data_IF_027886522040
#
_entry.id   IF_027886522040
#
_cell.length_a   1.000
_cell.length_b   1.000
_cell.length_c   1.000
_cell.angle_alpha   90.00
_cell.angle_beta   90.00
_cell.angle_gamma   90.00
#
_symmetry.space_group_name_H-M   'P 1'
#
loop_
_entity.id
_entity.type
_entity.pdbx_description
1 polymer ?
#
# COMPACT_ATOMS: atom_id res chain seq x y z
N UNK A 1 41.95 -11.72 -1.54
CA UNK A 1 40.55 -11.81 -1.00
C UNK A 1 40.56 -10.50 -0.85
N UNK A 2 39.05 -9.97 -0.64
CA UNK A 2 38.89 -8.52 0.04
C UNK A 2 37.92 -8.51 0.80
N UNK A 3 37.83 -7.77 2.10
CA UNK A 3 36.88 -7.64 2.86
C UNK A 3 36.48 -6.13 3.22
N UNK A 4 34.93 -6.24 2.72
CA UNK A 4 34.08 -5.15 2.59
C UNK A 4 33.64 -4.81 3.75
N UNK A 5 33.59 -3.49 4.05
CA UNK A 5 33.66 -3.34 6.04
C UNK A 5 32.52 -2.00 5.78
N UNK A 6 31.89 -1.72 6.59
CA UNK A 6 31.38 0.14 6.91
C UNK A 6 32.70 1.03 7.45
N UNK A 7 32.39 2.20 6.98
CA UNK A 7 33.43 2.95 6.47
C UNK A 7 33.79 3.81 8.15
N UNK A 8 32.93 3.32 9.54
CA UNK A 8 32.99 3.37 10.66
C UNK A 8 34.27 2.68 11.20
N UNK A 9 34.56 1.72 10.56
CA UNK A 9 35.74 1.10 10.84
C UNK A 9 37.25 1.34 10.11
N UNK A 10 37.15 2.58 9.44
CA UNK A 10 38.34 3.00 8.70
C UNK A 10 39.46 3.03 9.71
N UNK A 11 38.92 3.59 10.88
CA UNK A 11 40.56 4.13 11.68
C UNK A 11 40.74 2.46 12.54
N UNK A 12 40.04 1.59 12.06
CA UNK A 12 40.91 -0.08 12.76
C UNK A 12 41.53 -0.84 11.68
N UNK A 13 41.60 -0.36 10.58
CA UNK A 13 42.28 -1.07 9.17
C UNK A 13 43.74 -0.77 9.92
N UNK A 14 44.36 0.10 10.00
CA UNK A 14 45.87 0.00 10.81
C UNK A 14 45.90 -1.24 11.74
N UNK A 15 45.37 -1.54 12.91
CA UNK A 15 45.12 -2.79 14.23
C UNK A 15 44.89 -4.28 13.09
N UNK A 16 43.92 -4.25 12.02
CA UNK A 16 43.71 -4.92 11.25
C UNK A 16 44.92 -5.31 10.86
N UNK A 17 45.92 -4.33 10.14
CA UNK A 17 46.85 -5.42 9.15
C UNK A 17 48.19 -5.68 9.88
N UNK A 18 47.77 -4.97 11.32
CA UNK A 18 48.97 -5.09 12.36
C UNK A 18 48.88 -6.64 13.15
N UNK A 19 47.47 -7.02 13.25
CA UNK A 19 47.60 -8.64 13.66
C UNK A 19 47.52 -9.30 12.60
N UNK A 20 47.35 -9.30 11.31
CA UNK A 20 47.60 -10.25 9.95
C UNK A 20 49.32 -10.26 10.39
N UNK A 21 50.03 -9.28 9.83
CA UNK A 21 51.55 -9.11 9.75
C UNK A 21 52.25 -10.23 11.07
N UNK A 22 52.09 -9.31 12.09
CA UNK A 22 52.11 -9.84 13.97
C UNK A 22 51.94 -11.65 14.02
N UNK A 23 51.15 -12.32 13.12
CA UNK A 23 50.40 -13.73 12.78
C UNK A 23 51.41 -14.07 11.64
N UNK A 24 52.28 -13.83 11.35
CA UNK A 24 52.45 -14.26 9.99
C UNK A 24 51.42 -14.56 8.62
N UNK A 25 50.03 -14.25 8.63
CA UNK A 25 49.17 -14.61 7.78
C UNK A 25 48.89 -13.89 6.78
N UNK A 26 47.97 -14.73 5.93
CA UNK A 26 47.34 -13.36 5.11
C UNK A 26 46.65 -12.70 5.33
N UNK A 27 47.10 -11.25 4.08
CA UNK A 27 46.61 -10.16 4.81
C UNK A 27 45.49 -9.78 3.33
N UNK A 28 44.20 -10.14 3.50
CA UNK A 28 42.92 -9.69 2.60
C UNK A 28 43.10 -8.02 2.71
N UNK A 29 42.75 -7.40 1.59
CA UNK A 29 42.37 -6.21 1.36
C UNK A 29 41.47 -5.50 1.75
N UNK A 30 41.36 -4.75 2.97
CA UNK A 30 40.16 -3.95 3.61
C UNK A 30 39.53 -2.85 2.58
N UNK A 31 38.71 -3.11 2.31
CA UNK A 31 38.11 -1.74 1.68
C UNK A 31 36.76 -1.40 2.35
N UNK A 32 36.42 0.03 2.60
CA UNK A 32 35.37 0.58 3.01
C UNK A 32 34.30 1.31 2.27
N UNK A 33 33.04 0.71 2.66
CA UNK A 33 31.64 1.40 2.01
C UNK A 33 30.85 2.27 2.76
N UNK A 34 29.93 3.25 2.10
CA UNK A 34 29.22 4.26 3.67
C UNK A 34 28.03 3.14 4.10
N UNK A 35 27.65 3.46 5.40
CA UNK A 35 25.76 2.74 5.83
C UNK A 35 24.83 3.28 4.95
N UNK A 36 24.29 2.31 4.47
CA UNK A 36 22.49 3.11 4.15
C UNK A 36 21.94 3.47 5.12
N UNK A 37 21.72 4.71 5.16
CA UNK A 37 20.44 5.36 6.33
C UNK A 37 19.41 6.03 5.59
N UNK A 38 18.53 5.85 6.29
CA UNK A 38 17.15 5.88 5.55
C UNK A 38 16.25 7.06 6.86
N UNK A 39 15.77 8.24 6.09
CA UNK A 39 15.59 9.30 6.91
C UNK A 39 13.79 8.38 7.11
N UNK A 40 13.29 9.17 8.36
CA UNK A 40 11.97 9.09 9.10
C UNK A 40 11.96 7.69 9.73
N UNK A 41 13.37 6.59 9.74
CA UNK A 41 13.24 5.62 10.72
C UNK A 41 14.53 5.41 11.71
N UNK A 42 14.84 4.67 12.20
CA UNK A 42 15.73 3.75 13.58
C UNK A 42 16.10 2.64 13.00
N UNK A 43 17.20 2.36 12.89
CA UNK A 43 18.40 1.28 12.81
C UNK A 43 18.69 0.61 13.90
N UNK A 44 18.84 1.09 14.59
CA UNK A 44 19.38 0.57 16.07
C UNK A 44 18.83 -0.43 16.72
N UNK A 45 19.32 -1.49 16.78
CA UNK A 45 18.89 -2.27 17.83
C UNK A 45 18.20 -1.82 18.68
N UNK A 46 18.54 -1.15 19.97
CA UNK A 46 18.86 -0.60 21.16
C UNK A 46 17.45 0.11 21.09
N UNK A 47 16.94 0.92 20.13
CA UNK A 47 15.85 1.54 19.42
C UNK A 47 14.78 0.96 19.64
N UNK A 48 14.97 0.15 18.58
CA UNK A 48 13.95 -0.71 17.87
C UNK A 48 13.13 -1.55 19.27
N UNK A 49 14.13 -2.01 20.61
CA UNK A 49 13.79 -2.73 21.52
C UNK A 49 12.81 -1.72 22.39
N UNK A 50 13.16 -0.56 22.77
CA UNK A 50 12.38 0.50 23.07
C UNK A 50 11.33 0.89 22.40
N UNK A 51 11.47 1.16 21.08
CA UNK A 51 9.77 0.69 20.48
C UNK A 51 8.82 -0.20 20.89
N UNK A 52 9.29 -1.58 20.83
CA UNK A 52 8.68 -2.95 20.95
C UNK A 52 8.09 -2.73 22.87
N UNK A 53 8.98 -2.54 23.71
CA UNK A 53 8.99 -2.15 24.93
C UNK A 53 8.08 -1.31 25.29
N UNK A 54 7.72 -0.12 24.55
CA UNK A 54 6.56 0.85 24.75
C UNK A 54 5.50 0.76 24.25
N UNK A 55 5.29 -0.17 23.69
CA UNK A 55 4.38 -1.06 22.57
C UNK A 55 3.88 0.12 21.52
N UNK A 56 4.42 0.97 20.61
CA UNK A 56 4.31 1.44 19.37
C UNK A 56 4.61 0.69 18.30
N UNK A 57 5.21 -0.03 18.04
CA UNK A 57 5.13 -1.43 17.49
C UNK A 57 4.83 -2.80 18.10
N UNK A 58 4.73 -3.88 17.21
CA UNK A 58 4.34 -4.89 17.95
C UNK A 58 5.23 -5.62 17.91
N UNK A 59 6.38 -6.42 17.21
CA UNK A 59 7.80 -6.62 17.02
C UNK A 59 8.71 -6.59 16.27
N UNK A 60 9.44 -6.51 16.08
CA UNK A 60 10.74 -6.65 15.36
C UNK A 60 10.03 -6.87 13.78
N UNK A 61 9.41 -7.86 13.30
CA UNK A 61 8.71 -8.06 11.86
C UNK A 61 7.44 -7.04 11.86
N UNK A 62 7.14 -5.73 12.43
CA UNK A 62 6.24 -4.51 12.42
C UNK A 62 6.54 -4.01 11.07
N UNK A 63 5.14 -4.30 10.45
CA UNK A 63 5.50 -3.51 8.62
C UNK A 63 5.88 -2.02 8.93
N UNK A 64 5.66 -1.03 10.00
CA UNK A 64 6.43 0.14 9.94
C UNK A 64 7.96 0.41 10.26
N UNK A 65 8.55 -1.02 10.53
CA UNK A 65 9.77 -0.83 11.04
C UNK A 65 11.03 -1.10 9.45
N UNK A 66 11.91 -0.59 9.42
CA UNK A 66 13.10 -1.43 8.39
C UNK A 66 13.90 -2.57 7.86
N UNK A 67 13.38 -3.22 9.16
CA UNK A 67 13.90 -4.60 9.38
C UNK A 67 13.79 -5.10 8.10
N UNK A 68 14.30 -6.37 7.87
CA UNK A 68 14.25 -7.10 6.62
C UNK A 68 12.76 -8.05 7.18
N UNK A 69 12.54 -8.41 8.11
CA UNK A 69 11.80 -8.94 8.31
C UNK A 69 10.02 -8.45 8.52
N UNK A 70 10.38 -7.16 8.55
CA UNK A 70 9.17 -5.82 8.75
C UNK A 70 8.89 -6.00 7.09
N UNK A 71 10.06 -5.35 6.98
CA UNK A 71 9.67 -5.04 5.19
C UNK A 71 9.64 -6.23 4.14
N UNK A 72 9.18 -7.99 4.66
CA UNK A 72 8.70 -8.72 4.20
C UNK A 72 7.15 -8.90 4.56
N UNK A 73 6.89 -8.59 5.75
CA UNK A 73 5.59 -8.71 6.38
C UNK A 73 4.90 -7.53 5.54
N UNK A 74 5.46 -6.40 5.35
CA UNK A 74 4.71 -5.28 4.63
C UNK A 74 4.56 -6.13 3.15
N UNK A 75 4.96 -6.85 2.36
CA UNK A 75 4.77 -7.28 1.30
C UNK A 75 5.65 -6.84 0.38
N UNK A 76 6.84 -6.20 0.52
CA UNK A 76 8.06 -5.63 -0.25
C UNK A 76 8.39 -6.99 -0.99
N UNK A 77 9.10 -6.86 -2.23
CA UNK A 77 9.44 -8.09 -3.08
C UNK A 77 11.17 -8.03 -2.98
N UNK A 78 11.93 -9.00 -2.58
CA UNK A 78 12.98 -9.12 -2.63
C UNK A 78 13.84 -8.40 -4.00
N UNK A 79 12.99 -8.67 -5.18
CA UNK A 79 13.39 -7.78 -6.38
C UNK A 79 13.68 -6.34 -6.28
N UNK A 80 12.26 -5.46 -5.39
CA UNK A 80 12.44 -4.16 -5.43
C UNK A 80 13.76 -4.08 -4.49
N UNK A 81 13.78 -4.95 -3.21
CA UNK A 81 15.30 -3.78 -2.60
C UNK A 81 16.56 -4.32 -3.28
N UNK A 82 16.62 -5.06 -4.00
CA UNK A 82 18.09 -5.44 -4.60
C UNK A 82 17.88 -4.63 -5.88
N UNK A 83 16.95 -3.84 -6.71
CA UNK A 83 16.81 -2.84 -7.35
C UNK A 83 17.50 -1.56 -6.49
N UNK A 84 16.82 -1.38 -5.25
CA UNK A 84 17.32 -0.12 -4.81
C UNK A 84 18.03 -0.25 -4.49
N UNK A 85 18.83 -1.09 -3.73
CA UNK A 85 20.64 -1.04 -3.63
C UNK A 85 21.93 -1.03 -4.89
N UNK A 86 21.25 -1.56 -5.91
CA UNK A 86 21.65 -1.79 -6.91
C UNK A 86 21.65 -0.08 -7.34
N UNK A 87 20.47 0.40 -7.30
CA UNK A 87 20.56 2.06 -8.41
C UNK A 87 21.29 3.46 -7.07
N UNK A 88 21.60 2.66 -5.48
CA UNK A 88 22.06 3.24 -5.04
C UNK A 88 23.46 3.86 -4.81
N UNK A 89 24.40 2.58 -5.67
CA UNK A 89 25.29 2.16 -5.58
C UNK A 89 26.47 2.20 -4.41
N UNK A 90 27.41 2.13 -4.68
CA UNK A 90 28.46 1.83 -3.55
C UNK A 90 29.42 3.27 -3.44
N UNK A 91 29.68 3.58 -2.40
CA UNK A 91 30.06 4.86 -2.12
C UNK A 91 30.65 5.44 -0.67
N UNK A 92 32.02 5.56 -0.91
CA UNK A 92 32.64 6.24 0.85
C UNK A 92 31.61 7.28 1.48
N UNK A 93 31.41 8.13 0.85
CA UNK A 93 30.25 9.07 1.36
C UNK A 93 29.15 8.38 1.95
N UNK A 94 28.99 9.33 3.58
CA UNK A 94 27.61 8.57 4.46
C UNK A 94 26.38 9.71 3.44
N UNK A 95 25.43 9.08 2.94
CA UNK A 95 24.04 9.58 2.34
C UNK A 95 22.70 9.11 3.34
N UNK A 96 22.30 9.87 3.43
CA UNK A 96 20.73 9.72 4.10
C UNK A 96 19.79 9.85 3.17
N UNK A 97 19.04 8.36 2.78
CA UNK A 97 18.02 8.22 1.54
C UNK A 97 16.39 8.71 1.95
N UNK A 98 15.91 9.56 1.19
CA UNK A 98 14.36 9.63 2.01
C UNK A 98 13.50 8.19 1.20
N UNK A 99 12.57 7.65 2.04
CA UNK A 99 11.99 6.57 2.01
C UNK A 99 11.02 6.65 0.59
N UNK A 100 10.62 8.11 0.45
CA UNK A 100 9.77 7.78 -1.16
C UNK A 100 11.04 7.51 -2.19
N UNK A 101 12.03 7.59 -2.35
CA UNK A 101 12.16 7.20 -3.27
C UNK A 101 12.85 5.14 -3.39
N UNK A 102 12.76 4.82 -2.03
CA UNK A 102 11.99 3.63 -1.85
C UNK A 102 11.01 2.97 -2.43
N UNK A 103 9.84 3.80 -2.22
CA UNK A 103 8.36 3.66 -2.22
C UNK A 103 8.36 3.76 -3.61
N UNK A 104 9.18 4.78 -4.80
CA UNK A 104 9.36 4.49 -5.98
C UNK A 104 9.17 3.58 -6.66
N UNK A 105 10.36 3.07 -6.21
CA UNK A 105 11.50 1.54 -6.82
C UNK A 105 10.30 0.34 -6.41
N UNK A 106 9.78 0.21 -5.33
CA UNK A 106 8.79 -0.70 -4.86
C UNK A 106 7.75 -0.55 -5.93
N UNK A 107 6.79 0.74 -5.81
CA UNK A 107 5.42 0.88 -7.25
C UNK A 107 5.96 0.77 -8.55
N UNK A 108 7.23 0.86 -8.79
CA UNK A 108 7.57 0.68 -10.25
C UNK A 108 7.54 -0.88 -10.89
N UNK A 109 8.23 -1.37 -9.56
CA UNK A 109 8.28 -3.27 -9.71
C UNK A 109 7.16 -3.78 -9.43
N UNK A 110 5.97 -3.47 -8.57
CA UNK A 110 4.70 -4.19 -8.29
C UNK A 110 3.46 -3.30 -9.41
N UNK A 111 3.76 -2.29 -10.12
CA UNK A 111 3.15 -1.97 -11.30
C UNK A 111 3.20 -2.75 -12.46
N UNK A 112 3.91 -3.44 -12.85
CA UNK A 112 4.15 -4.56 -13.50
C UNK A 112 3.77 -6.02 -13.24
N UNK A 113 4.27 -6.50 -11.70
CA UNK A 113 4.13 -7.73 -11.41
C UNK A 113 2.51 -8.36 -11.20
N UNK A 114 2.46 -6.86 -10.11
CA UNK A 114 1.10 -7.44 -8.87
C UNK A 114 -0.23 -7.51 -9.94
N UNK A 115 -0.99 -7.96 -9.98
CA UNK A 115 -2.56 -8.32 -10.83
C UNK A 115 -2.88 -7.37 -9.98
N UNK A 116 -4.24 -6.48 -11.10
CA UNK A 116 -4.80 -5.42 -10.61
C UNK A 116 -6.41 -5.78 -9.81
N UNK A 117 -7.24 -5.69 -9.14
CA UNK A 117 -8.24 -5.59 -8.44
C UNK A 117 -9.31 -4.90 -7.51
N UNK A 118 -10.33 -5.01 -7.16
CA UNK A 118 -11.16 -4.07 -6.72
C UNK A 118 -11.77 -4.56 -5.04
N UNK A 119 -11.37 -3.74 -4.43
CA UNK A 119 -11.41 -3.89 -3.15
C UNK A 119 -11.96 -2.29 -2.57
N UNK A 120 -13.18 -2.23 -1.73
CA UNK A 120 -13.56 -1.34 -0.91
C UNK A 120 -13.22 -1.33 0.68
N UNK A 121 -12.63 -0.36 0.84
CA UNK A 121 -12.27 0.01 2.15
C UNK A 121 -13.13 0.25 3.16
N UNK A 122 -14.11 1.21 2.40
CA UNK A 122 -15.16 1.76 3.41
C UNK A 122 -16.69 1.60 2.54
N UNK A 123 -17.21 0.28 2.61
CA UNK A 123 -18.22 -0.05 1.30
C UNK A 123 -19.51 1.41 1.83
N UNK A 124 -19.78 1.54 0.97
CA UNK A 124 -20.97 2.01 1.04
C UNK A 124 -21.88 1.30 0.12
N UNK A 125 -23.21 0.64 0.34
CA UNK A 125 -24.03 -0.03 -0.22
C UNK A 125 -24.78 1.05 -1.46
N UNK A 126 -24.87 0.20 -2.86
CA UNK A 126 -25.96 1.22 -3.82
C UNK A 126 -26.69 -0.57 -4.43
N UNK A 127 -28.01 0.10 -4.69
CA UNK A 127 -28.90 -0.48 -4.96
C UNK A 127 -29.18 -0.22 -6.61
N UNK A 128 -29.24 -1.42 -7.74
CA UNK A 128 -29.56 -0.24 -8.94
C UNK A 128 -30.76 -1.13 -9.46
N UNK A 129 -31.54 0.15 -9.25
CA UNK A 129 -33.12 -0.11 -9.31
C UNK A 129 -33.45 -1.02 -10.65
N UNK A 130 -33.33 -0.79 -11.56
CA UNK A 130 -33.15 -1.16 -12.96
C UNK A 130 -32.00 -2.62 -13.34
N UNK A 131 -31.59 -2.82 -12.57
CA UNK A 131 -30.93 -4.07 -12.48
C UNK A 131 -31.46 -5.43 -13.66
N UNK A 132 -32.59 -5.50 -13.75
CA UNK A 132 -33.48 -6.75 -14.21
C UNK A 132 -33.22 -6.18 -16.00
N UNK A 133 -33.53 -4.95 -16.23
CA UNK A 133 -33.64 -4.44 -17.59
C UNK A 133 -31.81 -4.33 -18.77
N UNK A 134 -31.08 -4.45 -17.43
CA UNK A 134 -29.76 -4.33 -18.25
C UNK A 134 -29.16 -5.50 -18.98
N UNK A 135 -29.45 -6.54 -18.35
CA UNK A 135 -28.84 -7.81 -19.12
C UNK A 135 -27.65 -8.32 -18.66
N UNK A 136 -27.18 -7.96 -17.39
CA UNK A 136 -26.00 -8.32 -17.53
C UNK A 136 -25.22 -9.49 -16.69
N UNK A 137 -24.06 -10.20 -17.69
CA UNK A 137 -23.92 -11.71 -16.81
C UNK A 137 -23.39 -11.66 -15.68
N UNK A 138 -23.61 -12.69 -14.75
CA UNK A 138 -23.31 -12.47 -13.52
C UNK A 138 -22.40 -12.76 -13.03
N UNK A 139 -21.28 -12.97 -13.99
CA UNK A 139 -19.93 -12.35 -13.81
C UNK A 139 -19.35 -11.93 -15.09
N UNK A 140 -18.17 -11.39 -14.62
CA UNK A 140 -17.59 -10.49 -15.92
C UNK A 140 -15.99 -10.97 -15.30
N UNK A 141 -15.32 -11.22 -16.75
CA UNK A 141 -13.58 -11.03 -17.04
C UNK A 141 -13.13 -9.95 -16.61
N UNK A 142 -12.06 -9.43 -15.55
CA UNK A 142 -11.48 -8.59 -15.29
C UNK A 142 -9.73 -9.13 -15.23
N UNK A 143 -9.31 -7.78 -16.71
CA UNK A 143 -8.32 -8.49 -16.77
C UNK A 143 -6.90 -8.06 -15.62
N UNK A 144 -6.18 -8.83 -15.05
CA UNK A 144 -5.34 -8.74 -13.83
C UNK A 144 -3.85 -7.67 -14.31
N UNK A 145 -3.70 -7.36 -14.97
CA UNK A 145 -2.79 -6.42 -16.03
C UNK A 145 -3.51 -5.58 -17.30
N UNK A 146 -3.84 -4.24 -16.80
CA UNK A 146 -4.80 -3.59 -17.76
C UNK A 146 -4.05 -3.17 -19.08
N UNK A 147 -2.97 -2.27 -18.31
CA UNK A 147 -2.11 -2.01 -19.12
C UNK A 147 -0.82 -2.70 -20.48
N UNK A 148 -1.00 -4.18 -20.02
CA UNK A 148 0.01 -5.18 -20.35
C UNK A 148 -0.66 -5.88 -21.84
N UNK A 149 -1.12 -5.72 -22.49
CA UNK A 149 -2.38 -6.33 -23.53
C UNK A 149 -1.74 -8.38 -23.43
N UNK A 150 -0.36 -8.46 -23.68
CA UNK A 150 0.58 -9.33 -23.67
C UNK A 150 0.22 -10.66 -22.28
N UNK A 151 -0.22 -9.94 -21.39
CA UNK A 151 -0.67 -11.14 -20.57
C UNK A 151 -2.25 -11.16 -20.55
N UNK A 152 -2.74 -12.29 -21.06
CA UNK A 152 -3.97 -12.76 -21.22
C UNK A 152 -4.33 -13.69 -19.95
N UNK A 153 -3.59 -12.44 -18.47
CA UNK A 153 -4.43 -13.27 -17.38
C UNK A 153 -5.95 -12.43 -16.86
N UNK A 154 -6.67 -13.30 -16.12
CA UNK A 154 -7.68 -12.41 -15.96
C UNK A 154 -8.46 -13.47 -14.62
N UNK A 155 -9.26 -12.61 -13.91
CA UNK A 155 -10.31 -13.40 -13.10
C UNK A 155 -11.30 -12.93 -12.84
N UNK A 156 -12.39 -13.63 -12.62
CA UNK A 156 -13.71 -13.80 -12.69
C UNK A 156 -13.72 -12.87 -11.58
N UNK A 157 -15.32 -11.99 -11.69
CA UNK A 157 -15.61 -10.99 -10.49
C UNK A 157 -17.41 -10.90 -10.71
N UNK A 158 -17.77 -10.81 -9.22
CA UNK A 158 -19.54 -11.41 -9.24
C UNK A 158 -20.14 -9.86 -10.07
N UNK A 159 -21.33 -10.08 -10.58
CA UNK A 159 -22.35 -8.89 -10.48
C UNK A 159 -23.64 -8.91 -10.08
N UNK A 160 -24.04 -8.49 -9.69
CA UNK A 160 -25.45 -8.08 -8.88
C UNK A 160 -26.11 -6.90 -8.91
N UNK A 161 -27.41 -6.77 -8.65
CA UNK A 161 -28.05 -5.78 -8.15
C UNK A 161 -27.56 -4.36 -7.43
N UNK A 162 -26.85 -5.29 -6.32
CA UNK A 162 -26.47 -4.52 -5.06
C UNK A 162 -24.83 -4.43 -5.09
N UNK A 163 -24.57 -3.57 -5.04
CA UNK A 163 -23.08 -2.71 -5.41
C UNK A 163 -22.20 -2.34 -4.38
N UNK A 164 -21.39 -2.73 -3.90
CA UNK A 164 -20.73 -2.07 -2.61
C UNK A 164 -19.44 -1.16 -3.66
N UNK A 165 -19.50 0.35 -3.26
CA UNK A 165 -18.36 1.78 -3.71
C UNK A 165 -17.99 1.85 -2.28
N UNK A 166 -16.18 2.67 -2.66
CA UNK A 166 -16.24 3.40 -1.55
C UNK A 166 -17.15 4.77 -1.13
N UNK A 167 -17.08 4.90 0.44
CA UNK A 167 -17.93 6.38 0.96
C UNK A 167 -17.63 7.49 0.30
N UNK A 168 -15.77 7.71 0.42
CA UNK A 168 -15.18 8.53 -0.35
C UNK A 168 -16.01 8.99 -1.76
N UNK A 169 -16.30 7.93 -2.70
CA UNK A 169 -17.04 8.39 -3.92
C UNK A 169 -18.15 9.08 -4.19
N UNK A 170 -18.98 9.06 -2.89
CA UNK A 170 -20.10 9.58 -2.94
C UNK A 170 -20.06 11.08 -1.89
N UNK A 171 -20.78 11.86 -2.53
CA UNK A 171 -21.25 13.34 -1.89
C UNK A 171 -22.12 14.06 -2.41
N UNK A 172 -23.06 14.25 -1.30
CA UNK A 172 -24.62 15.38 -1.89
C UNK A 172 -23.88 16.73 -2.12
N UNK A 173 -23.03 17.18 -1.93
CA UNK A 173 -22.46 18.43 -3.15
C UNK A 173 -21.37 18.00 -3.40
N UNK A 174 -20.74 18.32 -4.86
CA UNK A 174 -19.08 17.83 -5.44
C UNK A 174 -18.66 19.38 -5.30
N UNK A 175 -17.55 19.16 -4.92
CA UNK A 175 -16.89 20.53 -4.94
C UNK A 175 -16.10 20.78 -6.19
N UNK A 176 -15.05 21.71 -6.85
CA UNK A 176 -14.21 21.83 -7.73
C UNK A 176 -13.40 20.93 -7.33
N UNK A 177 -13.05 20.04 -8.69
CA UNK A 177 -12.77 19.27 -8.65
C UNK A 177 -12.62 17.64 -8.25
N UNK A 178 -13.92 17.45 -7.50
CA UNK A 178 -14.49 15.89 -7.68
C UNK A 178 -15.18 15.37 -8.72
N UNK A 179 -14.42 14.36 -9.17
CA UNK A 179 -15.34 13.91 -10.85
C UNK A 179 -16.02 12.56 -10.29
N UNK A 180 -16.39 11.95 -8.83
CA UNK A 180 -17.25 10.76 -8.60
C UNK A 180 -18.56 11.42 -8.63
N UNK A 181 -19.38 10.09 -7.82
CA UNK A 181 -20.64 10.26 -7.33
C UNK A 181 -21.52 11.13 -6.96
N UNK A 182 -22.27 11.83 -7.34
CA UNK A 182 -22.96 13.50 -6.50
C UNK A 182 -24.34 13.23 -7.13
N UNK A 183 -25.61 13.87 -6.14
CA UNK A 183 -26.92 14.31 -6.87
C UNK A 183 -26.95 14.50 -8.10
N UNK A 184 -26.12 15.08 -8.49
CA UNK A 184 -26.31 15.98 -9.90
C UNK A 184 -25.14 15.34 -11.21
N UNK A 185 -24.29 14.37 -10.32
CA UNK A 185 -23.18 13.82 -11.53
C UNK A 185 -23.24 12.70 -11.39
N UNK A 186 -23.21 11.63 -12.37
CA UNK A 186 -22.99 10.32 -12.75
C UNK A 186 -21.64 10.14 -12.74
N UNK A 187 -21.41 8.55 -12.52
CA UNK A 187 -20.14 8.33 -12.47
C UNK A 187 -20.02 6.44 -13.34
N UNK A 188 -19.01 6.25 -13.81
CA UNK A 188 -19.19 5.24 -14.40
C UNK A 188 -18.53 3.80 -13.17
N UNK A 189 -18.87 2.36 -13.26
CA UNK A 189 -18.19 1.36 -12.64
C UNK A 189 -17.68 0.87 -14.04
N UNK A 190 -16.52 0.72 -13.56
CA UNK A 190 -15.11 0.31 -13.91
C UNK A 190 -15.60 -1.46 -14.68
N UNK A 191 -14.87 -1.83 -16.06
CA UNK A 191 -15.27 -2.87 -16.41
C UNK A 191 -16.70 -3.45 -16.57
N UNK A 192 -17.59 -2.55 -16.35
CA UNK A 192 -19.08 -3.10 -16.04
C UNK A 192 -19.71 -2.15 -17.58
N UNK A 193 -19.19 -1.09 -18.01
CA UNK A 193 -19.61 -0.53 -19.19
C UNK A 193 -20.64 0.57 -18.77
N UNK A 194 -21.34 1.12 -17.09
CA UNK A 194 -22.31 1.09 -16.54
C UNK A 194 -22.29 2.49 -16.07
N UNK A 195 -23.51 3.59 -16.46
CA UNK A 195 -23.08 4.70 -15.68
C UNK A 195 -24.06 4.89 -14.63
N UNK A 196 -23.96 4.91 -13.46
CA UNK A 196 -24.79 5.11 -12.47
C UNK A 196 -25.49 6.93 -12.06
N UNK A 197 -26.52 6.96 -11.94
CA UNK A 197 -26.99 8.39 -11.89
C UNK A 197 -28.04 7.83 -10.14
N UNK A 198 -27.86 8.83 -8.96
CA UNK A 198 -28.17 8.80 -7.97
C UNK A 198 -30.14 9.38 -7.92
N UNK A 199 -30.93 8.00 -7.51
CA UNK A 199 -32.15 8.46 -7.22
C UNK A 199 -32.82 8.68 -6.15
N UNK A 200 -32.18 8.08 -5.08
CA UNK A 200 -32.93 8.10 -3.84
C UNK A 200 -31.94 8.05 -2.67
N UNK A 201 -31.33 8.57 -1.40
CA UNK A 201 -30.38 8.29 -0.58
C UNK A 201 -31.64 7.84 0.76
N UNK A 202 -30.96 6.66 1.56
CA UNK A 202 -31.41 6.83 2.80
C UNK A 202 -30.40 7.32 3.64
N UNK A 203 -31.02 7.31 4.37
CA UNK A 203 -30.31 7.83 5.84
C UNK A 203 -30.46 7.33 7.34
N UNK A 204 -30.01 7.42 8.04
CA UNK A 204 -30.21 6.39 9.54
C UNK A 204 -30.65 7.56 9.92
N UNK A 205 -31.40 7.31 11.57
CA UNK A 205 -32.41 8.08 12.17
C UNK A 205 -31.11 9.46 12.98
N UNK A 206 -29.78 9.12 12.67
CA UNK A 206 -29.28 10.25 12.85
C UNK A 206 -28.38 10.98 11.92
N UNK A 207 -28.74 10.95 10.67
CA UNK A 207 -28.58 11.58 9.14
C UNK A 207 -27.80 11.20 8.40
N UNK A 208 -26.72 9.86 8.85
CA UNK A 208 -26.03 9.25 8.72
C UNK A 208 -25.99 8.56 6.88
N UNK A 209 -25.86 8.83 6.22
CA UNK A 209 -26.09 7.89 4.96
C UNK A 209 -26.06 6.20 5.24
N UNK A 210 -27.30 5.47 4.88
CA UNK A 210 -26.72 4.30 4.90
C UNK A 210 -26.53 3.79 3.33
N UNK A 211 -27.39 3.79 2.37
CA UNK A 211 -27.68 3.11 1.05
C UNK A 211 -27.76 4.45 0.07
N UNK A 212 -27.52 3.92 -1.16
CA UNK A 212 -28.53 4.93 -2.46
C UNK A 212 -28.89 4.38 -3.44
N UNK A 213 -30.07 4.46 -3.30
CA UNK A 213 -30.93 3.82 -4.94
C UNK A 213 -30.23 4.46 -6.09
N UNK A 214 -29.95 3.69 -7.26
CA UNK A 214 -29.27 4.18 -8.32
C UNK A 214 -29.94 3.79 -9.57
N UNK A 215 -30.24 4.53 -10.79
CA UNK A 215 -30.58 4.09 -12.26
C UNK A 215 -29.61 4.35 -12.11
N UNK A 216 -29.02 3.46 -13.61
CA UNK A 216 -27.96 2.77 -14.27
C UNK A 216 -28.30 2.80 -15.95
N UNK A 217 -26.95 3.00 -16.55
CA UNK A 217 -27.56 3.42 -18.19
C UNK A 217 -26.09 2.47 -18.68
N UNK A 218 -26.13 2.11 -19.87
CA UNK A 218 -25.32 1.60 -20.64
C UNK A 218 -24.19 2.91 -21.26
N UNK A 219 -22.71 2.87 -20.79
CA UNK A 219 -22.23 3.55 -21.25
C UNK A 219 -21.93 3.96 -23.12
N UNK A 220 -22.22 5.09 -23.01
CA UNK A 220 -22.01 5.23 -24.65
C UNK A 220 -21.58 6.77 -25.08
N UNK A 221 -21.25 7.22 -26.08
CA UNK A 221 -20.50 8.57 -26.07
C UNK A 221 -21.32 9.85 -25.78
N UNK A 222 -22.54 9.48 -25.60
CA UNK A 222 -23.13 11.20 -25.21
C UNK A 222 -23.00 10.92 -23.33
N UNK A 223 -23.26 9.84 -22.64
CA UNK A 223 -23.69 9.75 -21.19
C UNK A 223 -22.33 9.27 -20.83
N UNK A 224 -20.92 9.52 -21.51
CA UNK A 224 -19.75 9.34 -20.67
C UNK A 224 -19.60 10.13 -19.98
N UNK A 225 -19.55 9.50 -18.34
CA UNK A 225 -19.02 10.21 -17.29
C UNK A 225 -18.01 10.70 -16.80
N UNK A 226 -17.57 11.14 -15.66
CA UNK A 226 -16.24 12.29 -15.41
C UNK A 226 -15.04 11.23 -15.16
N UNK A 227 -15.54 10.49 -14.48
CA UNK A 227 -14.91 9.10 -13.69
C UNK A 227 -15.10 7.83 -13.93
N UNK A 228 -14.94 7.02 -13.37
CA UNK A 228 -14.92 5.55 -13.47
C UNK A 228 -13.85 5.03 -11.59
N UNK A 229 -15.27 4.47 -10.96
CA UNK A 229 -14.59 4.31 -9.57
C UNK A 229 -14.51 2.44 -9.56
N UNK A 230 -13.79 1.80 -8.68
CA UNK A 230 -13.97 -0.06 -8.49
C UNK A 230 -15.57 -0.11 -7.85
N UNK A 231 -15.79 -1.43 -7.79
CA UNK A 231 -16.60 -2.13 -6.74
C UNK A 231 -16.98 -3.67 -6.65
N UNK A 232 -17.50 -3.68 -5.74
CA UNK A 232 -17.46 -4.99 -5.32
C UNK A 232 -19.22 -5.35 -5.29
N UNK A 233 -19.63 -6.43 -5.79
CA UNK A 233 -20.71 -7.33 -5.60
C UNK A 233 -20.78 -8.89 -4.66
N UNK A 234 -21.79 -8.84 -4.11
CA UNK A 234 -21.64 -10.45 -3.19
C UNK A 234 -20.86 -10.52 -2.16
N UNK A 235 -19.82 -8.93 -1.69
CA UNK A 235 -18.84 -9.17 -0.87
C UNK A 235 -18.26 -9.92 0.14
N UNK A 236 -17.31 -10.67 0.62
CA UNK A 236 -16.90 -11.09 1.32
C UNK A 236 -16.22 -10.01 2.12
N UNK A 237 -15.51 -10.20 3.54
CA UNK A 237 -15.31 -8.89 4.43
C UNK A 237 -13.63 -9.48 5.12
N UNK A 238 -13.03 -8.28 4.95
CA UNK A 238 -11.96 -8.41 5.41
C UNK A 238 -11.00 -7.64 5.81
N UNK A 239 -9.96 -7.53 6.51
CA UNK A 239 -9.55 -6.36 7.72
C UNK A 239 -7.71 -6.16 6.61
N UNK A 240 -7.82 -4.97 6.35
CA UNK A 240 -6.83 -4.04 5.47
C UNK A 240 -6.40 -2.76 6.35
N UNK A 241 -4.75 -3.50 6.55
CA UNK A 241 -4.13 -1.95 7.38
C UNK A 241 -3.46 -1.48 6.44
N UNK A 242 -3.34 0.23 6.66
CA UNK A 242 -2.77 0.77 6.19
C UNK A 242 -2.07 1.85 6.79
N UNK A 243 -0.72 1.50 6.81
CA UNK A 243 0.82 2.25 7.43
C UNK A 243 1.11 3.79 6.66
N UNK A 244 1.29 4.55 8.13
CA UNK A 244 1.61 5.84 7.55
C UNK A 244 3.31 6.03 8.25
N UNK A 245 4.17 6.99 8.27
CA UNK A 245 5.56 7.29 8.54
C UNK A 245 5.68 6.94 10.21
N UNK A 246 6.35 6.19 10.71
CA UNK A 246 6.37 5.78 12.17
C UNK A 246 6.84 7.36 13.11
N UNK A 247 7.82 8.35 12.26
CA UNK A 247 8.74 9.15 12.92
C UNK A 247 7.92 10.86 12.44
N UNK A 248 7.81 11.95 12.56
CA UNK A 248 7.53 13.07 11.69
C UNK A 248 8.72 13.72 11.55
N UNK A 249 9.84 13.75 12.19
CA UNK A 249 11.12 14.13 11.98
C UNK A 249 11.63 13.28 10.86
N UNK A 250 12.56 14.08 9.71
CA UNK A 250 13.37 13.51 9.11
C UNK A 250 14.40 13.19 9.77
N UNK A 251 15.06 13.33 11.23
CA UNK A 251 16.27 12.54 11.52
C UNK A 251 15.60 12.35 12.64
N UNK A 252 15.24 11.42 13.73
CA UNK A 252 14.53 11.10 14.76
C UNK A 252 15.08 11.27 16.04
N UNK A 253 16.39 11.19 15.66
CA UNK A 253 17.91 11.22 16.58
C UNK A 253 18.64 12.62 16.66
N UNK A 254 18.32 13.57 15.93
CA UNK A 254 18.84 14.61 16.42
C UNK A 254 17.98 15.44 17.47
N UNK A 255 18.77 15.60 18.68
CA UNK A 255 18.53 16.00 19.97
C UNK A 255 18.39 17.45 20.25
N UNK A 256 18.57 18.19 19.13
CA UNK A 256 18.62 19.61 19.13
C UNK A 256 17.49 19.91 18.54
N UNK A 257 17.08 19.47 17.78
CA UNK A 257 15.15 19.22 16.92
C UNK A 257 13.92 18.93 18.24
N UNK A 258 14.92 17.69 18.91
CA UNK A 258 13.78 16.87 19.92
C UNK A 258 14.38 16.42 20.61
N UNK A 259 14.20 16.95 21.93
CA UNK A 259 14.59 17.87 23.05
C UNK A 259 14.42 16.31 24.28
N UNK A 260 13.22 15.80 23.97
CA UNK A 260 12.43 14.46 24.09
C UNK A 260 13.22 13.02 24.12
N UNK A 261 13.73 13.54 22.73
CA UNK A 261 14.26 12.19 22.41
C UNK A 261 13.41 11.24 21.39
N UNK A 262 13.81 10.21 20.32
CA UNK A 262 13.26 10.23 19.20
C UNK A 262 12.13 9.16 19.47
N UNK A 263 11.27 9.21 20.89
CA UNK A 263 10.19 8.75 21.10
C UNK A 263 9.14 9.78 21.59
N UNK A 264 9.62 10.95 21.65
CA UNK A 264 8.24 12.16 21.17
C UNK A 264 8.15 12.39 20.27
N UNK A 265 9.16 11.93 18.69
CA UNK A 265 8.66 12.23 17.55
C UNK A 265 8.15 11.40 16.83
N UNK A 266 7.38 10.58 17.55
CA UNK A 266 6.40 9.24 16.96
C UNK A 266 4.90 9.93 16.25
N UNK A 267 4.90 9.47 15.12
CA UNK A 267 3.40 9.71 14.74
C UNK A 267 2.31 9.11 15.08
N UNK A 268 1.02 9.69 15.88
CA UNK A 268 0.16 9.08 16.24
C UNK A 268 -0.82 7.83 15.67
N UNK A 269 -0.52 8.31 14.11
CA UNK A 269 -1.68 7.83 13.11
C UNK A 269 -0.50 7.11 12.11
N UNK A 270 -0.37 6.42 12.81
CA UNK A 270 0.87 5.21 12.05
C UNK A 270 0.23 3.92 11.55
N UNK A 271 -0.92 3.79 12.19
CA UNK A 271 -1.90 2.44 11.74
C UNK A 271 -3.26 2.58 11.85
N UNK A 272 -4.25 2.71 10.84
CA UNK A 272 -5.16 2.14 10.49
C UNK A 272 -5.75 1.52 9.86
N UNK A 273 -6.89 0.85 10.67
CA UNK A 273 -7.33 -0.57 10.58
C UNK A 273 -8.40 -0.43 10.16
N UNK A 274 -8.89 -0.92 8.92
CA UNK A 274 -10.42 -0.76 8.27
C UNK A 274 -10.50 -2.43 8.59
N UNK A 275 -11.41 -2.80 9.29
CA UNK A 275 -11.94 -4.33 9.86
C UNK A 275 -13.33 -4.91 8.63
N UNK A 276 -13.66 -3.91 8.04
CA UNK A 276 -14.80 -4.63 7.12
C UNK A 276 -14.71 -3.96 5.53
N UNK A 277 -13.84 -4.03 5.21
CA UNK A 277 -13.38 -4.11 3.94
C UNK A 277 -14.33 -4.83 3.08
N UNK A 278 -14.52 -4.65 1.98
CA UNK A 278 -15.81 -5.59 0.88
C UNK A 278 -14.64 -6.08 0.00
N UNK A 279 -14.44 -7.25 -0.38
CA UNK A 279 -13.57 -7.65 -1.46
C UNK A 279 -14.44 -8.93 -2.44
N UNK A 280 -13.86 -9.46 -3.30
CA UNK A 280 -14.38 -10.02 -4.08
C UNK A 280 -14.29 -11.53 -3.78
N UNK A 281 -15.11 -12.18 -4.06
CA UNK A 281 -14.77 -14.33 -3.20
C UNK A 281 -13.22 -14.44 -4.09
N UNK A 282 -12.82 -14.11 -5.04
CA UNK A 282 -11.53 -14.58 -5.81
C UNK A 282 -10.63 -14.51 -4.68
N UNK A 283 -10.51 -13.58 -4.19
CA UNK A 283 -9.38 -13.17 -3.18
C UNK A 283 -9.61 -14.43 -1.65
N UNK A 284 -10.13 -14.90 -1.97
CA UNK A 284 -10.51 -15.97 -0.88
C UNK A 284 -9.50 -17.06 -1.35
N UNK A 285 -8.83 -17.09 -2.16
CA UNK A 285 -7.40 -18.36 -2.98
C UNK A 285 -6.02 -17.61 -2.48
N UNK A 286 -5.79 -16.32 -2.17
CA UNK A 286 -4.77 -15.93 -2.15
C UNK A 286 -4.05 -16.71 -0.86
N UNK A 287 -2.40 -16.54 -1.17
CA UNK A 287 -1.98 -17.31 -0.22
C UNK A 287 -0.79 -15.94 0.28
N UNK A 288 -0.33 -16.91 1.69
CA UNK A 288 0.26 -16.09 2.57
C UNK A 288 1.27 -14.88 1.66
N UNK A 289 1.93 -13.35 1.72
CA UNK A 289 2.41 -12.72 0.44
C UNK A 289 1.98 -12.58 -0.86
N UNK A 290 0.81 -13.23 -1.02
CA UNK A 290 0.30 -12.53 -2.36
C UNK A 290 0.13 -10.99 -2.56
N UNK A 291 0.34 -10.68 -3.80
CA UNK A 291 0.66 -9.08 -3.78
C UNK A 291 -0.93 -8.93 -4.98
N UNK A 292 -1.45 -7.83 -4.39
CA UNK A 292 -2.37 -6.76 -5.56
C UNK A 292 -1.83 -5.91 -5.43
N UNK A 293 -2.51 -5.00 -6.74
CA UNK A 293 -2.86 -3.84 -6.94
C UNK A 293 -4.05 -3.64 -6.68
N UNK A 294 -4.66 -2.98 -5.34
CA UNK A 294 -6.18 -2.36 -4.95
C UNK A 294 -6.06 -1.35 -5.80
N UNK A 295 -7.15 -1.46 -7.00
CA UNK A 295 -7.42 0.08 -7.66
C UNK A 295 -7.60 1.01 -7.12
N UNK A 296 -7.22 2.26 -7.51
CA UNK A 296 -7.73 3.68 -7.53
C UNK A 296 -7.11 3.78 -5.71
N UNK A 297 -6.63 2.58 -5.30
CA UNK A 297 -5.94 2.90 -3.24
C UNK A 297 -4.81 2.77 -3.28
N UNK A 298 -3.94 1.40 -4.24
CA UNK A 298 -2.46 1.10 -3.42
C UNK A 298 -1.91 -0.45 -4.04
N UNK A 299 -1.10 -0.19 -3.13
CA UNK A 299 -0.72 -2.57 -3.82
C UNK A 299 -0.43 -2.69 -1.95
N UNK A 300 -0.64 -3.92 -2.00
CA UNK A 300 -1.08 -4.68 -0.81
C UNK A 300 -0.92 -5.87 -1.04
N UNK A 301 -0.70 -6.43 0.12
CA UNK A 301 0.12 -8.07 0.30
C UNK A 301 -0.78 -8.66 1.62
N UNK A 302 -0.85 -9.87 1.41
CA UNK A 302 -1.41 -10.77 2.40
C UNK A 302 -1.17 -10.78 3.49
N UNK A 303 -1.00 -10.40 4.57
CA UNK A 303 -0.21 -10.89 6.16
C UNK A 303 -0.24 -12.09 6.33
N UNK A 304 0.56 -12.58 6.87
CA UNK A 304 0.88 -13.70 7.37
C UNK A 304 -0.50 -13.60 8.64
N UNK A 305 -1.04 -13.21 9.46
CA UNK A 305 -2.21 -13.18 10.53
C UNK A 305 -3.40 -13.55 9.33
N UNK A 306 -3.32 -13.96 8.13
CA UNK A 306 -4.44 -14.37 7.20
C UNK A 306 -4.61 -15.94 7.31
N UNK A 307 -6.55 -16.11 8.33
CA UNK A 307 -6.36 -17.38 8.09
C UNK A 307 -7.23 -17.67 6.55
N UNK A 308 -6.37 -17.91 5.58
CA UNK A 308 -7.12 -18.52 4.45
C UNK A 308 -8.36 -18.86 4.66
N UNK A 309 -9.44 -18.76 3.61
CA UNK A 309 -10.77 -19.06 3.79
C UNK A 309 -11.96 -18.35 5.12
N UNK A 310 -11.66 -17.97 5.88
CA UNK A 310 -12.20 -17.13 6.91
C UNK A 310 -11.96 -15.97 6.85
N UNK A 311 -10.47 -15.14 6.97
CA UNK A 311 -10.33 -13.80 7.92
C UNK A 311 -9.24 -13.60 6.94
N UNK A 312 -8.99 -12.54 6.09
CA UNK A 312 -8.20 -12.47 5.38
C UNK A 312 -7.61 -10.80 5.90
N UNK A 313 -6.55 -10.63 5.94
CA UNK A 313 -5.79 -9.51 5.94
C UNK A 313 -4.77 -8.87 5.62
N UNK A 314 -4.97 -7.40 4.83
CA UNK A 314 -3.99 -7.20 4.18
C UNK A 314 -3.30 -6.06 4.47
N UNK A 315 -2.10 -5.79 4.26
CA UNK A 315 -0.80 -5.08 4.40
C UNK A 315 -0.80 -4.10 3.27
N UNK A 316 -1.05 -2.69 3.58
CA UNK A 316 -0.69 -1.81 2.46
C UNK A 316 0.79 -1.34 2.44
N UNK A 317 1.57 -1.98 0.73
CA UNK A 317 2.86 -2.14 0.54
C UNK A 317 3.41 -0.52 0.36
N UNK A 318 2.31 -0.07 -0.66
CA UNK A 318 2.79 1.45 -0.79
C UNK A 318 1.87 1.67 -1.50
N UNK A 319 1.16 3.23 -1.33
CA UNK A 319 -0.06 4.33 -2.16
C UNK A 319 0.84 4.22 -3.22
N UNK A 320 -0.68 3.95 -3.96
CA UNK A 320 -0.13 4.90 -5.83
C UNK A 320 0.54 6.62 -5.57
N UNK A 321 1.04 6.77 -6.37
CA UNK A 321 1.34 8.23 -6.68
C UNK A 321 0.60 9.09 -6.70
N UNK A 322 0.65 9.85 -5.86
CA UNK A 322 -0.12 10.67 -5.88
C UNK A 322 0.29 12.07 -6.73
N UNK A 323 -0.64 12.71 -7.09
CA UNK A 323 -0.43 14.34 -7.71
C UNK A 323 0.28 15.10 -6.90
N UNK A 324 1.72 15.56 -6.85
CA UNK A 324 2.15 16.52 -6.13
C UNK A 324 1.79 17.84 -5.45
N UNK A 325 0.07 18.04 -6.38
CA UNK A 325 -0.66 19.07 -6.05
C UNK A 325 -2.05 19.09 -5.19
N UNK A 326 -1.93 18.16 -4.81
CA UNK A 326 -3.05 17.53 -3.77
C UNK A 326 -2.47 17.25 -1.77
N UNK A 327 -2.41 18.82 -2.02
CA UNK A 327 -2.07 18.96 -0.16
C UNK A 327 -3.43 19.31 0.55
#
# INVERSE_FOLDING_TARGET
MITLIVSEFQSRRSSYYWLCNALDLYTPVQWEYARLNMSYTVTSKRKILKLIQNRVVSDYDDPRLFTLTGLRRRGIPPEAINKFVAKMGLTVAQTTVDPHLFDSVIRDHLNINAPRTMVVLEPLKLIISNYADLNLEPKIKVPNFPTDPSKESFHEVNVDSIVYIERSDYKDKGEKGFRRLTKEQTVGLKYLGLVLKVVEEHKNAEGGLTELVVYAETANDQNKPKAFIHWVCKPLFAEVRLFEQLFKSRNPDDKTAIPGGFLTDINKNTLTIHSNCAIDEYLTKSAVYDRYQFERIGFFAVDPDSETSKHLVFNRTVSLKEDAGKK
#
